data_IF_632120830279
#
_entry.id   IF_632120830279
#
_cell.length_a   1.000
_cell.length_b   1.000
_cell.length_c   1.000
_cell.angle_alpha   90.00
_cell.angle_beta   90.00
_cell.angle_gamma   90.00
#
_symmetry.space_group_name_H-M   'P 1'
#
loop_
_entity.id
_entity.type
_entity.pdbx_description
1 polymer ?
#
# COMPACT_ATOMS: atom_id res chain seq x y z
N UNK A 1 2.31 -10.07 6.60
CA UNK A 1 2.36 -9.11 5.20
C UNK A 1 3.10 -10.22 3.81
N UNK A 2 3.40 -11.31 4.71
CA UNK A 2 4.21 -12.17 3.76
C UNK A 2 2.86 -12.61 3.21
N UNK A 3 2.06 -13.59 4.38
CA UNK A 3 0.52 -13.98 3.37
C UNK A 3 -0.06 -13.24 2.47
N UNK A 4 0.16 -11.60 2.60
CA UNK A 4 -0.39 -10.87 1.47
C UNK A 4 0.05 -11.15 0.30
N UNK A 5 1.45 -11.48 0.03
CA UNK A 5 1.83 -12.27 -1.03
C UNK A 5 1.90 -12.94 -1.84
N UNK A 6 1.08 -13.81 -0.96
CA UNK A 6 1.22 -15.26 -1.39
C UNK A 6 -0.04 -15.42 -1.81
N UNK A 7 -1.65 -14.32 -1.10
CA UNK A 7 -2.52 -14.17 -1.82
C UNK A 7 -2.72 -13.56 -3.23
N UNK A 8 -1.55 -12.28 -3.35
CA UNK A 8 -1.53 -11.75 -4.47
C UNK A 8 -1.25 -13.06 -5.42
N UNK A 9 -0.08 -13.27 -5.49
CA UNK A 9 0.23 -14.62 -6.15
C UNK A 9 -0.55 -15.49 -6.55
N UNK A 10 -1.27 -16.01 -5.64
CA UNK A 10 -2.07 -17.02 -5.86
C UNK A 10 -3.39 -16.05 -6.79
N UNK A 11 -3.81 -15.26 -6.59
CA UNK A 11 -4.93 -13.92 -7.78
C UNK A 11 -4.59 -13.98 -8.55
N UNK A 12 -3.00 -13.67 -9.02
CA UNK A 12 -2.02 -13.76 -10.52
C UNK A 12 -2.43 -14.81 -11.33
N UNK A 13 -1.95 -15.48 -10.75
CA UNK A 13 -2.30 -17.03 -11.16
C UNK A 13 -3.67 -17.64 -11.73
N UNK A 14 -4.59 -17.24 -10.37
CA UNK A 14 -6.20 -17.52 -10.78
C UNK A 14 -6.65 -16.62 -12.06
N UNK A 15 -6.26 -15.54 -11.98
CA UNK A 15 -6.42 -14.13 -13.17
C UNK A 15 -5.77 -14.81 -14.49
N UNK A 16 -5.34 -15.90 -15.01
CA UNK A 16 -4.13 -16.35 -15.60
C UNK A 16 -3.05 -15.96 -16.17
N UNK A 17 -2.02 -15.00 -15.07
CA UNK A 17 -1.37 -14.82 -15.00
C UNK A 17 -1.06 -13.27 -15.47
N UNK A 18 0.10 -12.52 -15.36
CA UNK A 18 0.70 -11.12 -15.59
C UNK A 18 0.15 -10.75 -17.35
N UNK A 19 0.31 -11.54 -18.31
CA UNK A 19 -0.34 -11.11 -19.61
C UNK A 19 -1.78 -10.66 -19.36
N UNK A 20 -2.46 -11.19 -19.09
CA UNK A 20 -3.92 -11.21 -18.81
C UNK A 20 -4.68 -9.72 -17.95
N UNK A 21 -3.66 -9.57 -17.44
CA UNK A 21 -3.59 -8.45 -16.08
C UNK A 21 -2.92 -7.09 -16.61
N UNK A 22 -2.49 -7.42 -17.73
CA UNK A 22 -1.64 -6.29 -18.76
C UNK A 22 -0.59 -5.30 -17.35
N UNK A 23 0.43 -6.76 -16.31
CA UNK A 23 1.18 -6.14 -15.40
C UNK A 23 2.15 -7.19 -15.73
N UNK A 24 3.67 -6.27 -15.90
CA UNK A 24 4.67 -6.77 -16.18
C UNK A 24 5.41 -7.31 -15.09
N UNK A 25 6.26 -8.57 -14.73
CA UNK A 25 6.64 -9.16 -13.77
C UNK A 25 7.71 -7.77 -12.70
N UNK A 26 8.39 -6.86 -13.60
CA UNK A 26 8.72 -5.76 -12.36
C UNK A 26 7.84 -5.39 -12.15
N UNK A 27 6.72 -4.66 -12.36
CA UNK A 27 5.33 -3.63 -12.42
C UNK A 27 5.17 -5.20 -10.82
N UNK A 28 4.37 -6.61 -10.91
CA UNK A 28 4.46 -7.04 -9.81
C UNK A 28 5.23 -7.39 -8.57
N UNK A 29 6.33 -7.45 -8.71
CA UNK A 29 7.45 -7.01 -8.06
C UNK A 29 7.48 -5.65 -7.18
N UNK A 30 7.03 -4.69 -7.81
CA UNK A 30 7.48 -3.32 -7.40
C UNK A 30 5.80 -3.23 -6.17
N UNK A 31 4.76 -3.94 -6.72
CA UNK A 31 3.58 -3.56 -5.63
C UNK A 31 4.10 -4.75 -4.53
N UNK A 32 4.72 -6.01 -4.88
CA UNK A 32 5.11 -7.08 -3.55
C UNK A 32 5.97 -6.07 -2.76
N UNK A 33 6.37 -5.17 -3.18
CA UNK A 33 7.18 -4.15 -2.31
C UNK A 33 6.74 -3.56 -1.55
N UNK A 34 5.66 -2.70 -2.29
CA UNK A 34 4.78 -1.86 -1.73
C UNK A 34 4.13 -1.78 -0.51
N UNK A 35 3.55 -3.70 -0.63
CA UNK A 35 3.06 -4.14 0.52
C UNK A 35 4.00 -4.68 1.86
N UNK A 36 4.97 -5.32 1.23
CA UNK A 36 6.31 -5.37 2.53
C UNK A 36 7.29 -4.16 2.81
N UNK A 37 6.99 -3.25 2.22
CA UNK A 37 7.21 -1.89 2.63
C UNK A 37 8.73 -1.72 2.69
N UNK A 38 9.16 -2.50 1.64
CA UNK A 38 10.86 -2.36 1.43
C UNK A 38 11.60 -2.54 2.47
N UNK A 39 10.53 -3.72 3.05
CA UNK A 39 11.51 -4.37 4.16
C UNK A 39 12.42 -5.12 3.98
N UNK A 40 13.71 -6.12 4.58
CA UNK A 40 14.98 -6.82 4.41
C UNK A 40 14.59 -8.04 3.23
N UNK A 41 13.27 -8.60 3.34
CA UNK A 41 12.86 -9.37 2.52
C UNK A 41 12.07 -9.53 1.52
N UNK A 42 11.75 -7.54 1.17
CA UNK A 42 10.88 -7.36 0.33
C UNK A 42 11.56 -7.28 -1.11
N UNK A 43 10.67 -8.09 -2.31
CA UNK A 43 11.72 -8.10 -3.48
C UNK A 43 12.43 -6.77 -3.55
N UNK A 44 13.54 -6.89 -4.10
CA UNK A 44 14.11 -5.56 -4.90
C UNK A 44 13.75 -4.72 -5.71
N UNK A 45 12.66 -3.97 -5.93
CA UNK A 45 12.00 -3.58 -7.05
C UNK A 45 12.96 -2.50 -7.74
N UNK A 46 12.68 -2.57 -8.90
CA UNK A 46 13.13 -1.19 -9.84
C UNK A 46 13.63 -0.13 -8.90
N UNK A 47 14.60 0.32 -9.54
CA UNK A 47 15.54 1.34 -9.21
C UNK A 47 15.48 2.97 -9.20
N UNK A 48 14.30 2.90 -10.24
CA UNK A 48 14.15 3.64 -10.90
C UNK A 48 12.93 4.59 -9.84
N UNK A 49 12.05 4.11 -9.21
CA UNK A 49 10.64 4.10 -8.62
C UNK A 49 11.26 5.24 -7.66
N UNK A 50 10.34 6.19 -7.53
CA UNK A 50 10.62 7.15 -6.18
C UNK A 50 10.62 6.43 -4.51
N UNK A 51 11.37 6.72 -3.51
CA UNK A 51 11.11 6.36 -2.60
C UNK A 51 10.41 6.82 -1.65
N UNK A 52 8.93 7.96 -1.81
CA UNK A 52 7.85 7.98 -1.06
C UNK A 52 6.84 7.70 -1.48
N UNK A 53 6.59 6.94 -2.85
CA UNK A 53 5.63 5.60 -2.90
C UNK A 53 5.56 4.53 -1.91
N UNK A 54 6.47 3.94 -1.14
CA UNK A 54 6.64 2.94 0.26
C UNK A 54 6.29 4.33 1.19
N UNK A 55 5.60 5.28 1.46
CA UNK A 55 5.14 5.20 2.52
C UNK A 55 3.97 5.61 2.59
N UNK A 56 3.19 5.30 1.41
CA UNK A 56 1.91 5.22 1.21
C UNK A 56 0.86 4.26 1.51
N UNK A 57 1.53 3.26 1.63
CA UNK A 57 0.86 1.86 1.51
C UNK A 57 0.98 1.10 2.77
N UNK A 58 2.36 0.96 2.99
CA UNK A 58 2.47 0.13 4.77
C UNK A 58 3.86 0.89 4.64
N UNK A 59 3.54 2.02 6.04
CA UNK A 59 4.56 2.87 6.35
C UNK A 59 4.96 2.68 7.44
N UNK A 60 6.36 1.82 6.91
CA UNK A 60 7.32 1.51 7.89
C UNK A 60 8.55 2.49 9.23
N UNK A 61 8.21 3.74 8.17
CA UNK A 61 9.04 4.88 9.05
C UNK A 61 8.37 5.57 10.06
N UNK A 62 7.00 5.91 10.18
CA UNK A 62 6.10 6.45 11.35
C UNK A 62 4.81 6.04 11.21
N UNK A 63 4.57 4.63 10.07
CA UNK A 63 3.04 4.43 10.42
C UNK A 63 1.81 5.21 9.67
N UNK A 64 2.21 5.92 9.56
CA UNK A 64 1.34 7.02 8.67
C UNK A 64 1.17 6.52 7.38
N UNK A 65 0.11 6.26 6.76
CA UNK A 65 -0.28 5.32 5.63
C UNK A 65 -2.21 5.32 5.20
N UNK A 66 -2.32 4.45 4.48
CA UNK A 66 -3.84 4.59 3.52
C UNK A 66 -4.57 3.66 4.15
N UNK A 67 -3.83 2.38 5.00
CA UNK A 67 -4.59 1.51 5.13
C UNK A 67 -5.07 1.89 6.84
N UNK A 68 -4.57 2.72 7.60
CA UNK A 68 -5.10 3.22 8.75
C UNK A 68 -5.75 4.45 8.24
N UNK A 69 -6.16 4.78 7.54
CA UNK A 69 -6.85 6.21 6.77
C UNK A 69 -8.36 5.42 6.75
N UNK A 70 -8.38 4.00 6.18
CA UNK A 70 -9.56 3.64 5.60
C UNK A 70 -9.79 2.87 7.07
N UNK A 71 -9.34 2.37 7.63
CA UNK A 71 -9.61 1.19 8.71
C UNK A 71 -10.18 2.06 9.86
N UNK A 72 -9.82 3.39 10.31
CA UNK A 72 -10.52 4.15 11.45
C UNK A 72 -11.09 4.84 11.04
N UNK A 73 -11.62 5.21 9.33
CA UNK A 73 -12.77 5.87 9.14
C UNK A 73 -13.75 5.37 8.96
N UNK A 74 -13.68 3.42 8.31
CA UNK A 74 -14.66 2.89 8.63
C UNK A 74 -14.69 2.07 10.20
N UNK A 75 -14.10 2.20 11.13
CA UNK A 75 -14.30 1.88 12.43
C UNK A 75 -14.96 2.49 13.27
N UNK A 76 -14.81 3.92 13.27
CA UNK A 76 -15.42 5.09 13.40
C UNK A 76 -16.68 5.23 13.06
N UNK A 77 -17.49 4.72 11.72
CA UNK A 77 -18.48 4.71 11.30
C UNK A 77 -19.45 3.59 12.09
N UNK A 78 -18.89 2.58 11.79
CA UNK A 78 -19.30 1.04 12.43
C UNK A 78 -19.51 1.27 14.12
N UNK A 79 -18.77 1.54 14.85
CA UNK A 79 -18.92 1.59 16.18
C UNK A 79 -19.43 3.01 16.70
N UNK A 80 -20.07 3.76 16.02
CA UNK A 80 -20.66 4.58 16.58
C UNK A 80 -19.60 5.94 16.77
N UNK A 81 -18.31 5.98 16.68
CA UNK A 81 -17.70 7.06 16.54
C UNK A 81 -17.46 8.03 16.35
N UNK A 82 -18.39 8.77 15.33
CA UNK A 82 -18.49 9.77 14.19
C UNK A 82 -17.72 10.78 14.83
N UNK A 83 -17.64 11.06 15.87
CA UNK A 83 -16.43 11.86 16.38
C UNK A 83 -15.16 11.58 16.39
N UNK A 84 -14.45 10.51 16.79
CA UNK A 84 -13.57 10.17 16.20
C UNK A 84 -12.71 10.27 14.52
N UNK A 85 -13.86 10.71 13.85
CA UNK A 85 -13.16 10.57 12.17
C UNK A 85 -12.21 11.49 12.12
N UNK A 86 -11.15 11.09 11.67
CA UNK A 86 -10.08 11.65 10.64
C UNK A 86 -10.13 12.61 9.68
N UNK A 87 -9.75 13.63 9.37
CA UNK A 87 -10.25 14.50 8.27
C UNK A 87 -9.29 14.44 7.30
N UNK A 88 -8.88 13.21 6.62
CA UNK A 88 -8.06 12.54 5.44
C UNK A 88 -8.08 13.60 4.85
N UNK A 89 -8.68 14.00 3.98
CA UNK A 89 -8.81 15.03 3.02
C UNK A 89 -7.91 15.98 3.04
N UNK A 90 -8.24 16.69 4.26
CA UNK A 90 -7.41 18.03 4.82
C UNK A 90 -5.77 17.35 4.80
N UNK A 91 -5.63 16.42 5.17
CA UNK A 91 -4.15 15.91 5.52
C UNK A 91 -3.45 15.64 3.76
N UNK A 92 -4.43 14.84 3.02
CA UNK A 92 -3.58 15.45 1.34
C UNK A 92 -3.62 16.35 0.73
N UNK A 93 -4.67 17.42 1.22
CA UNK A 93 -4.45 18.68 0.38
C UNK A 93 -3.02 19.18 1.01
N UNK A 94 -2.27 19.21 2.18
CA UNK A 94 -1.09 19.66 2.40
C UNK A 94 0.19 18.84 2.40
N UNK A 95 -0.51 17.63 2.08
CA UNK A 95 0.74 16.91 1.83
C UNK A 95 2.09 17.44 0.54
N UNK A 96 3.38 17.08 0.47
CA UNK A 96 3.84 17.44 -0.36
C UNK A 96 5.39 16.44 -0.27
N UNK A 97 5.78 16.22 -1.45
CA UNK A 97 7.34 15.21 -1.15
C UNK A 97 8.17 16.42 -1.43
N UNK A 98 9.03 16.53 -0.46
CA UNK A 98 10.14 17.29 -0.57
C UNK A 98 11.44 16.67 -0.23
N UNK A 99 12.17 17.19 -1.71
CA UNK A 99 13.45 16.59 -2.95
C UNK A 99 14.47 16.96 -1.59
#
# INVERSE_FOLDING_TARGET
>A
EEMGISMLDALVDGAGGTEVLDVDECELRFIKSLILAGSKDAPKAPTDRPMFLYDIIANKRNGIDVDKWDYLARDALYCGQERARFEITKLLEITKVIG
#
